data_IF_677425591114
#
_entry.id   IF_677425591114
#
_cell.length_a   1.000
_cell.length_b   1.000
_cell.length_c   1.000
_cell.angle_alpha   90.00
_cell.angle_beta   90.00
_cell.angle_gamma   90.00
#
_symmetry.space_group_name_H-M   'P 1'
#
loop_
_entity.id
_entity.type
_entity.pdbx_description
1 polymer ?
#
# COMPACT_ATOMS: atom_id res chain seq x y z
N UNK A 1 8.04 25.69 -7.24
CA UNK A 1 8.12 25.41 -8.36
C UNK A 1 7.81 23.83 -8.46
N UNK A 2 7.27 23.13 -8.79
CA UNK A 2 6.95 21.46 -9.03
C UNK A 2 8.12 20.37 -8.52
N UNK A 3 8.17 19.78 -7.83
CA UNK A 3 8.91 18.54 -7.36
C UNK A 3 8.77 17.85 -8.49
N UNK A 4 9.58 17.53 -9.49
CA UNK A 4 9.44 16.37 -10.55
C UNK A 4 8.27 16.94 -11.86
N UNK A 5 7.83 16.49 -12.56
CA UNK A 5 7.00 16.41 -13.65
C UNK A 5 5.73 16.42 -12.79
N UNK A 6 4.84 17.19 -13.16
CA UNK A 6 3.59 17.27 -12.97
C UNK A 6 2.68 16.17 -13.94
N UNK A 7 3.10 15.69 -15.14
CA UNK A 7 2.31 14.80 -16.12
C UNK A 7 3.46 14.14 -16.89
N UNK A 8 3.12 13.44 -18.03
CA UNK A 8 4.05 12.81 -18.53
C UNK A 8 2.91 11.93 -19.66
N UNK A 9 3.20 12.71 -20.62
CA UNK A 9 2.36 12.25 -22.39
C UNK A 9 3.60 11.21 -22.99
N UNK A 10 2.99 9.66 -23.21
CA UNK A 10 3.87 9.43 -24.01
C UNK A 10 3.22 8.30 -24.40
N UNK A 11 3.77 7.66 -25.85
CA UNK A 11 3.66 6.57 -26.79
C UNK A 11 4.45 5.11 -25.79
N UNK A 12 3.60 4.10 -26.03
CA UNK A 12 4.08 2.98 -25.84
C UNK A 12 4.34 2.23 -26.92
N UNK A 13 5.86 1.90 -26.84
CA UNK A 13 6.52 0.89 -27.88
C UNK A 13 5.69 0.19 -29.36
N UNK A 14 5.50 -0.62 -28.39
CA UNK A 14 5.05 -2.12 -29.24
C UNK A 14 3.62 -1.83 -29.26
N UNK A 15 2.54 -1.36 -28.48
CA UNK A 15 1.06 -1.27 -29.25
C UNK A 15 0.56 0.00 -29.80
N UNK A 16 1.58 1.23 -29.46
CA UNK A 16 1.15 2.45 -30.03
C UNK A 16 0.21 2.66 -29.42
N UNK A 17 -0.25 2.71 -27.53
CA UNK A 17 -1.00 2.93 -26.91
C UNK A 17 -0.44 4.96 -26.83
N UNK A 18 -1.05 5.85 -26.84
CA UNK A 18 -1.30 7.11 -26.15
C UNK A 18 -1.46 7.29 -24.66
N UNK A 19 -0.49 7.63 -23.84
CA UNK A 19 -0.38 7.71 -22.19
C UNK A 19 -0.59 9.03 -21.78
N UNK A 20 -1.32 9.53 -20.99
CA UNK A 20 -0.89 10.72 -20.30
C UNK A 20 -0.75 10.24 -18.70
N UNK A 21 -0.02 10.57 -18.19
CA UNK A 21 0.72 9.71 -16.71
C UNK A 21 0.21 11.01 -15.78
N UNK A 22 -0.31 10.88 -14.59
CA UNK A 22 -0.52 11.82 -13.65
C UNK A 22 0.21 11.35 -12.35
N UNK A 23 0.47 12.38 -11.14
CA UNK A 23 1.28 11.72 -9.90
C UNK A 23 0.71 12.92 -8.60
N UNK A 24 0.17 12.06 -7.74
CA UNK A 24 -0.23 12.34 -6.77
C UNK A 24 0.19 11.98 -4.99
N UNK A 25 0.32 12.55 -4.27
CA UNK A 25 0.47 12.23 -2.52
C UNK A 25 -0.61 12.69 -2.27
N UNK A 26 -0.85 11.97 -1.11
CA UNK A 26 -2.19 12.50 -0.26
C UNK A 26 -2.25 13.20 0.22
N UNK A 27 -3.22 14.06 1.40
CA UNK A 27 -3.24 15.31 1.74
C UNK A 27 -2.14 15.39 2.79
N UNK A 28 -0.75 15.35 2.71
CA UNK A 28 0.35 15.40 3.73
C UNK A 28 0.83 17.02 4.34
N UNK A 29 0.57 17.18 5.40
CA UNK A 29 0.81 18.19 6.21
C UNK A 29 1.99 18.51 6.68
N UNK A 30 2.71 17.29 6.78
CA UNK A 30 3.72 17.02 7.94
C UNK A 30 5.05 17.43 6.92
N UNK A 31 5.17 17.74 6.06
CA UNK A 31 6.50 18.25 4.97
C UNK A 31 7.74 18.73 5.71
N UNK A 32 8.91 18.71 5.15
CA UNK A 32 9.65 20.14 5.67
C UNK A 32 9.37 21.33 5.08
N UNK A 33 10.18 22.36 5.90
CA UNK A 33 9.72 23.90 5.99
C UNK A 33 9.64 24.11 3.89
N UNK A 34 10.47 23.79 3.24
CA UNK A 34 10.84 24.06 1.89
C UNK A 34 10.10 23.19 0.90
N UNK A 35 9.14 22.24 1.69
CA UNK A 35 8.19 21.18 0.77
C UNK A 35 6.98 21.57 0.74
N UNK A 36 5.53 21.54 0.08
CA UNK A 36 4.27 21.91 0.72
C UNK A 36 3.58 20.75 -0.63
N UNK A 37 2.63 20.20 -0.24
CA UNK A 37 1.68 19.53 -0.69
C UNK A 37 0.06 20.58 -1.40
N UNK A 38 -0.27 19.98 -1.85
CA UNK A 38 -1.43 20.86 -2.55
C UNK A 38 -2.27 19.76 -2.59
N UNK A 39 -3.57 20.19 -2.11
CA UNK A 39 -4.57 19.16 -2.06
C UNK A 39 -5.02 18.89 -3.34
N UNK A 40 -5.24 17.50 -3.40
CA UNK A 40 -6.11 17.29 -4.83
C UNK A 40 -6.98 18.16 -5.36
N UNK A 41 -8.07 18.58 -3.99
CA UNK A 41 -9.48 19.63 -4.34
C UNK A 41 -9.25 20.66 -5.02
N UNK A 42 -7.30 21.19 -4.99
CA UNK A 42 -7.25 22.52 -5.52
C UNK A 42 -6.70 22.08 -6.90
N UNK A 43 -5.69 21.03 -6.66
CA UNK A 43 -4.73 20.54 -8.00
C UNK A 43 -5.89 20.33 -9.00
N UNK A 44 -7.28 19.55 -8.95
CA UNK A 44 -8.06 19.63 -10.18
C UNK A 44 -8.22 20.69 -10.90
N UNK A 45 -8.50 21.89 -9.89
CA UNK A 45 -9.04 22.88 -10.65
C UNK A 45 -7.79 24.12 -11.65
N UNK A 46 -6.65 23.57 -11.55
CA UNK A 46 -5.40 24.19 -12.09
C UNK A 46 -5.49 24.09 -13.91
N UNK A 47 -4.85 25.09 -14.45
CA UNK A 47 -4.78 25.09 -16.24
C UNK A 47 -4.25 23.94 -16.37
N UNK A 48 -3.11 24.02 -15.80
CA UNK A 48 -1.87 22.26 -16.24
C UNK A 48 -2.75 21.28 -16.02
N UNK A 49 -3.83 20.76 -15.27
CA UNK A 49 -4.72 19.78 -15.19
C UNK A 49 -5.65 19.69 -15.77
N UNK A 50 -6.04 20.71 -16.08
CA UNK A 50 -7.34 20.95 -17.22
C UNK A 50 -6.91 20.98 -18.84
N UNK A 51 -5.74 21.29 -19.04
CA UNK A 51 -5.19 20.97 -19.80
C UNK A 51 -4.74 19.48 -20.48
N UNK A 52 -4.25 19.17 -19.64
CA UNK A 52 -3.69 17.21 -19.28
C UNK A 52 -5.42 16.44 -20.12
N UNK A 53 -6.11 16.80 -19.00
CA UNK A 53 -7.41 15.86 -19.23
C UNK A 53 -7.98 15.88 -20.37
N UNK A 54 -7.82 17.44 -20.80
CA UNK A 54 -8.42 17.45 -22.83
C UNK A 54 -7.86 16.72 -23.64
N UNK A 55 -6.28 16.32 -23.25
CA UNK A 55 -5.34 15.57 -24.30
C UNK A 55 -6.80 14.28 -24.89
N UNK A 56 -6.58 14.08 -26.00
CA UNK A 56 -6.89 12.41 -26.67
C UNK A 56 -5.90 11.61 -26.18
N UNK A 57 -6.61 10.42 -25.17
CA UNK A 57 -5.22 9.86 -25.27
C UNK A 57 -6.29 8.73 -24.43
N UNK A 58 -5.51 7.56 -25.41
CA UNK A 58 -5.79 5.65 -25.30
C UNK A 58 -6.17 5.82 -24.16
N UNK A 59 -5.29 6.25 -22.80
CA UNK A 59 -5.30 5.94 -21.53
C UNK A 59 -5.04 6.80 -21.03
N UNK A 60 -5.18 6.62 -19.51
CA UNK A 60 -4.95 7.51 -18.40
C UNK A 60 -4.24 6.65 -17.31
N UNK A 61 -3.15 7.00 -16.93
CA UNK A 61 -2.33 6.51 -15.75
C UNK A 61 -1.98 7.28 -14.38
N UNK A 62 -2.66 7.21 -13.53
CA UNK A 62 -2.51 8.27 -12.47
C UNK A 62 -1.75 7.27 -11.22
N UNK A 63 -0.97 7.53 -10.96
CA UNK A 63 -0.23 7.30 -9.93
C UNK A 63 -0.31 8.02 -8.77
N UNK A 64 -0.90 7.47 -7.48
CA UNK A 64 -0.60 8.01 -5.97
C UNK A 64 -0.09 7.18 -5.14
N UNK A 65 0.62 8.34 -4.51
CA UNK A 65 1.20 7.56 -2.52
C UNK A 65 0.07 8.16 -2.10
N UNK A 66 -1.31 7.41 -2.20
CA UNK A 66 -2.51 7.59 -1.69
C UNK A 66 -3.33 6.55 -1.21
N UNK A 67 -3.99 6.32 -0.16
CA UNK A 67 -4.98 5.08 0.33
C UNK A 67 -5.29 4.69 -1.21
N UNK A 68 -6.17 3.19 -1.42
CA UNK A 68 -6.95 2.90 -2.63
C UNK A 68 -8.28 3.55 -2.59
N UNK A 69 -8.78 3.79 -1.05
CA UNK A 69 -10.06 4.46 -1.17
C UNK A 69 -10.66 5.17 -1.67
N UNK A 70 -12.19 5.88 -1.87
CA UNK A 70 -12.87 6.62 -2.77
C UNK A 70 -12.75 8.36 -2.75
N UNK A 71 -11.84 8.81 -1.71
CA UNK A 71 -11.57 10.03 -1.22
C UNK A 71 -10.72 10.86 -2.28
N UNK A 72 -9.35 10.78 -2.34
CA UNK A 72 -8.93 11.68 -3.68
C UNK A 72 -8.85 11.03 -4.84
N UNK A 73 -8.49 9.91 -4.85
CA UNK A 73 -8.39 8.99 -6.33
C UNK A 73 -9.97 9.58 -6.69
N UNK A 74 -10.89 9.55 -6.32
CA UNK A 74 -12.16 9.92 -6.97
C UNK A 74 -12.29 11.05 -7.38
N UNK A 75 -11.76 12.34 -6.74
CA UNK A 75 -12.28 13.51 -7.16
C UNK A 75 -11.27 13.60 -8.50
N UNK A 76 -10.55 13.01 -8.49
CA UNK A 76 -9.13 12.85 -9.62
C UNK A 76 -9.82 12.33 -10.75
N UNK A 77 -10.46 10.96 -10.75
CA UNK A 77 -11.37 10.27 -11.91
C UNK A 77 -12.66 11.48 -12.01
N UNK A 78 -13.54 11.60 -10.97
CA UNK A 78 -14.47 12.55 -11.02
C UNK A 78 -14.02 13.87 -12.42
N UNK A 79 -12.69 14.35 -12.33
CA UNK A 79 -12.44 15.54 -13.08
C UNK A 79 -12.56 15.23 -14.44
N UNK A 80 -11.43 14.05 -14.39
CA UNK A 80 -10.88 13.23 -15.90
C UNK A 80 -12.06 12.86 -16.62
N UNK A 81 -13.41 12.11 -15.76
CA UNK A 81 -14.45 11.96 -16.27
C UNK A 81 -15.19 13.00 -16.97
N UNK A 82 -15.06 13.82 -16.19
CA UNK A 82 -16.26 15.20 -16.48
C UNK A 82 -15.71 15.58 -18.52
N UNK A 83 -13.87 15.50 -18.65
CA UNK A 83 -14.06 15.86 -19.99
C UNK A 83 -13.38 14.60 -21.26
N UNK A 84 -13.54 13.71 -20.42
CA UNK A 84 -13.23 12.13 -20.79
C UNK A 84 -14.25 10.85 -20.36
N UNK A 85 -15.15 10.79 -20.44
CA UNK A 85 -16.08 9.91 -20.21
C UNK A 85 -15.93 8.47 -20.17
N UNK A 86 -15.24 8.27 -21.50
CA UNK A 86 -15.35 6.95 -21.51
C UNK A 86 -13.74 6.20 -21.73
N UNK A 87 -12.58 7.02 -21.67
CA UNK A 87 -11.23 7.28 -21.64
C UNK A 87 -10.77 5.81 -20.64
N UNK A 88 -10.18 4.69 -20.68
CA UNK A 88 -9.40 3.94 -19.83
C UNK A 88 -8.59 4.56 -18.66
N UNK A 89 -8.84 4.24 -17.33
CA UNK A 89 -8.14 4.76 -16.40
C UNK A 89 -7.34 3.45 -15.67
N UNK A 90 -6.28 3.50 -15.01
CA UNK A 90 -5.27 2.80 -14.37
C UNK A 90 -4.76 3.83 -13.02
N UNK A 91 -5.17 3.32 -11.89
CA UNK A 91 -4.59 4.12 -10.98
C UNK A 91 -3.63 2.82 -10.50
N UNK A 92 -2.20 3.38 -9.84
CA UNK A 92 -1.44 2.83 -8.70
C UNK A 92 -1.46 3.31 -7.48
N UNK A 93 -2.57 2.86 -6.78
CA UNK A 93 -2.22 3.42 -5.35
C UNK A 93 -1.14 2.65 -4.30
N UNK A 94 -0.93 2.99 -3.45
CA UNK A 94 -0.42 2.90 -2.37
C UNK A 94 -0.70 3.53 -0.33
N UNK A 95 0.28 3.69 0.14
CA UNK A 95 0.62 4.78 1.59
C UNK A 95 -0.17 3.20 2.19
N UNK A 96 -1.43 2.56 2.30
CA UNK A 96 -1.91 1.64 3.21
C UNK A 96 -1.35 0.65 3.66
N UNK A 97 -0.29 0.08 2.77
CA UNK A 97 0.90 -0.86 2.55
C UNK A 97 -0.28 -2.58 2.51
N UNK A 98 -1.38 -2.33 2.19
CA UNK A 98 -2.24 -3.61 1.32
C UNK A 98 -1.99 -4.08 -0.30
N UNK A 99 -2.25 -4.81 -0.18
CA UNK A 99 -2.81 -6.03 -1.76
C UNK A 99 -4.12 -5.40 -1.99
N UNK A 100 -4.68 -4.78 -3.21
CA UNK A 100 -5.78 -4.23 -3.18
C UNK A 100 -5.91 -4.23 -4.56
N UNK A 101 -7.01 -4.73 -5.09
CA UNK A 101 -7.76 -3.91 -6.67
C UNK A 101 -9.11 -3.88 -6.42
N UNK A 102 -9.30 -2.05 -6.89
CA UNK A 102 -10.42 -2.03 -6.29
C UNK A 102 -10.81 -1.26 -8.07
N UNK A 103 -11.99 -1.62 -8.26
CA UNK A 103 -12.82 -1.49 -9.25
C UNK A 103 -13.59 -0.08 -9.36
N UNK A 104 -13.11 1.04 -9.62
CA UNK A 104 -13.90 2.61 -9.41
C UNK A 104 -15.31 2.60 -10.34
N UNK A 105 -14.95 2.50 -11.78
CA UNK A 105 -15.95 2.22 -12.46
C UNK A 105 -15.87 1.38 -13.79
N UNK A 106 -16.89 1.16 -14.93
CA UNK A 106 -16.53 0.37 -15.85
C UNK A 106 -15.34 0.14 -16.55
N UNK A 107 -14.80 1.00 -16.37
CA UNK A 107 -13.41 1.48 -17.39
C UNK A 107 -11.78 1.91 -16.46
N UNK A 108 -12.34 2.27 -14.86
CA UNK A 108 -11.48 2.77 -13.97
C UNK A 108 -10.56 1.31 -13.07
N UNK A 109 -9.94 1.05 -13.14
CA UNK A 109 -8.98 0.39 -11.98
C UNK A 109 -7.90 0.94 -10.94
N UNK A 110 -8.27 0.49 -9.77
CA UNK A 110 -6.76 0.63 -9.36
C UNK A 110 -6.18 -0.53 -8.23
N UNK A 111 -4.85 -0.14 -8.39
CA UNK A 111 -3.77 -1.57 -7.99
C UNK A 111 -2.95 -1.08 -6.85
N UNK A 112 -3.08 -1.53 -5.78
CA UNK A 112 -2.44 -1.49 -4.62
C UNK A 112 -1.56 -2.51 -4.12
N UNK A 113 0.02 -2.41 -4.23
CA UNK A 113 1.46 -3.70 -4.18
C UNK A 113 1.71 -3.60 -2.83
N UNK A 114 0.98 -4.08 -1.93
CA UNK A 114 1.35 -4.62 -0.30
C UNK A 114 2.21 -3.42 0.07
N UNK A 115 3.70 -4.09 0.63
CA UNK A 115 4.62 -3.32 1.33
C UNK A 115 5.91 -4.00 1.29
N UNK A 116 7.12 -3.46 2.02
CA UNK A 116 8.31 -3.84 2.43
C UNK A 116 8.79 -5.10 1.39
N UNK A 117 8.61 -4.41 -0.07
CA UNK A 117 9.10 -5.80 -1.29
C UNK A 117 8.57 -7.03 -0.41
N UNK A 118 7.73 -7.66 -0.35
CA UNK A 118 6.74 -8.55 -0.34
C UNK A 118 5.94 -8.86 -1.48
N UNK A 119 5.61 -7.92 -2.11
CA UNK A 119 4.92 -8.29 -2.82
C UNK A 119 5.39 -7.19 -4.48
N UNK A 120 5.31 -7.86 -5.50
CA UNK A 120 5.88 -7.20 -7.12
C UNK A 120 3.68 -7.30 -7.53
N UNK A 121 3.08 -6.04 -7.47
CA UNK A 121 2.04 -6.20 -8.07
C UNK A 121 2.25 -5.78 -9.52
N UNK A 122 0.79 -6.93 -10.39
CA UNK A 122 0.59 -7.16 -11.50
C UNK A 122 -0.06 -6.91 -12.01
N UNK A 123 -1.12 -6.25 -13.48
CA UNK A 123 -2.16 -6.17 -13.96
C UNK A 123 -2.15 -5.93 -15.29
N UNK A 124 -2.98 -6.48 -15.72
CA UNK A 124 -2.89 -6.53 -17.73
C UNK A 124 -4.64 -5.58 -17.75
N UNK A 125 -4.67 -5.50 -18.67
CA UNK A 125 -5.69 -4.82 -19.26
C UNK A 125 -5.73 -4.73 -20.92
N UNK A 126 -7.21 -5.08 -21.31
CA UNK A 126 -7.69 -5.47 -21.92
C UNK A 126 -8.65 -4.36 -23.00
N UNK A 127 -8.64 -4.13 -23.74
CA UNK A 127 -9.96 -3.26 -24.73
C UNK A 127 -9.27 -1.65 -24.31
N UNK A 128 -8.10 -1.29 -24.01
CA UNK A 128 -7.13 0.01 -23.92
C UNK A 128 -7.15 0.68 -25.34
N UNK A 129 -7.14 -0.34 -26.62
CA UNK A 129 -7.31 -0.10 -28.08
C UNK A 129 -7.76 -0.86 -28.52
N UNK A 130 -8.77 -0.73 -29.72
CA UNK A 130 -9.01 -1.82 -30.57
C UNK A 130 -8.30 -2.05 -31.67
N UNK A 131 -7.23 -2.31 -31.79
CA UNK A 131 -6.39 -3.08 -33.45
C UNK A 131 -6.04 -4.31 -32.93
N UNK A 132 -6.92 -4.78 -34.46
CA UNK A 132 -6.86 -6.29 -34.54
C UNK A 132 -5.29 -6.96 -34.86
N UNK A 133 -4.25 -6.37 -34.70
CA UNK A 133 -2.76 -6.99 -34.73
C UNK A 133 -2.07 -6.98 -32.87
N UNK A 134 -3.05 -6.59 -31.94
CA UNK A 134 -2.76 -7.01 -30.75
C UNK A 134 -3.94 -8.17 -29.89
N UNK A 135 -5.21 -7.68 -30.57
CA UNK A 135 -6.22 -8.91 -29.96
C UNK A 135 -7.54 -8.85 -30.25
N UNK A 136 -8.44 -9.73 -29.71
CA UNK A 136 -9.60 -9.53 -30.75
C UNK A 136 -10.17 -7.93 -29.94
N UNK A 137 -11.07 -7.55 -30.88
CA UNK A 137 -12.09 -6.30 -30.73
C UNK A 137 -13.00 -6.52 -29.24
N UNK A 138 -12.58 -6.48 -28.14
CA UNK A 138 -13.54 -6.25 -27.40
C UNK A 138 -15.06 -5.20 -27.53
N UNK A 139 -15.91 -5.65 -28.11
CA UNK A 139 -17.25 -5.01 -28.26
C UNK A 139 -17.19 -3.53 -26.93
N UNK A 140 -16.21 -3.07 -27.06
CA UNK A 140 -16.35 -1.92 -26.05
C UNK A 140 -15.90 -2.18 -24.56
N UNK A 141 -15.93 -3.62 -24.19
CA UNK A 141 -15.68 -3.60 -23.01
C UNK A 141 -14.15 -3.99 -22.95
N UNK A 142 -13.95 -3.25 -21.79
CA UNK A 142 -12.66 -3.37 -20.79
C UNK A 142 -12.57 -4.59 -19.65
N UNK A 143 -11.53 -5.03 -19.77
CA UNK A 143 -11.19 -6.43 -19.12
C UNK A 143 -10.01 -6.31 -18.28
N UNK A 144 -9.83 -6.53 -16.96
CA UNK A 144 -8.03 -6.51 -16.09
C UNK A 144 -8.33 -7.67 -16.12
N UNK A 145 -6.94 -7.75 -15.38
CA UNK A 145 -6.55 -9.32 -14.62
C UNK A 145 -5.66 -8.56 -13.84
N UNK A 146 -5.53 -8.76 -12.53
CA UNK A 146 -4.46 -8.84 -11.47
C UNK A 146 -3.85 -10.21 -10.42
N UNK A 147 -2.59 -9.56 -10.69
CA UNK A 147 -1.44 -10.65 -9.84
C UNK A 147 -0.64 -10.18 -8.77
N UNK A 148 -0.84 -10.04 -7.21
CA UNK A 148 0.02 -10.25 -6.27
C UNK A 148 1.03 -10.81 -6.15
N UNK A 149 1.95 -11.14 -6.92
CA UNK A 149 3.65 -11.96 -7.04
C UNK A 149 4.24 -11.64 -5.97
N UNK A 150 4.56 -12.85 -5.00
CA UNK A 150 4.92 -13.02 -3.91
C UNK A 150 6.73 -12.48 -4.70
N UNK A 151 7.69 -11.61 -3.71
CA UNK A 151 9.22 -11.50 -4.15
C UNK A 151 9.99 -12.59 -3.48
N UNK A 152 9.71 -13.73 -4.39
CA UNK A 152 10.84 -14.91 -4.05
C UNK A 152 11.42 -15.12 -5.42
N UNK A 153 12.58 -15.62 -5.73
CA UNK A 153 13.01 -16.28 -6.38
C UNK A 153 12.11 -17.59 -7.86
N UNK A 154 11.61 -18.36 -6.66
CA UNK A 154 10.41 -19.58 -7.11
C UNK A 154 9.57 -18.51 -7.90
N UNK A 155 8.84 -17.55 -7.65
CA UNK A 155 7.49 -16.56 -8.22
C UNK A 155 8.14 -16.43 -9.07
N UNK A 156 9.17 -15.82 -9.30
CA UNK A 156 9.85 -15.35 -10.47
C UNK A 156 10.55 -16.39 -11.42
N UNK A 157 10.80 -17.53 -11.05
CA UNK A 157 11.18 -18.52 -11.76
C UNK A 157 9.75 -18.86 -12.64
N UNK A 158 8.40 -19.38 -12.33
CA UNK A 158 7.33 -19.56 -12.48
C UNK A 158 6.80 -18.38 -13.41
N UNK A 159 6.93 -17.50 -13.13
CA UNK A 159 6.27 -16.89 -14.14
C UNK A 159 6.87 -16.09 -15.25
N UNK A 160 8.33 -16.04 -15.30
CA UNK A 160 9.54 -15.74 -16.22
C UNK A 160 9.10 -17.07 -17.19
N UNK A 161 8.77 -18.28 -16.58
CA UNK A 161 9.30 -19.95 -17.29
C UNK A 161 10.53 -20.24 -17.36
N UNK A 162 11.45 -19.49 -16.64
CA UNK A 162 13.13 -19.73 -16.12
C UNK A 162 13.45 -20.32 -15.32
N UNK A 163 14.35 -20.91 -14.77
CA UNK A 163 14.79 -21.96 -13.86
C UNK A 163 15.86 -20.75 -12.83
N UNK A 164 16.81 -21.65 -11.73
CA UNK A 164 17.83 -21.62 -11.23
C UNK A 164 19.30 -21.37 -12.69
N UNK A 165 19.33 -22.08 -13.29
CA UNK A 165 20.12 -21.41 -14.43
C UNK A 165 19.87 -20.20 -15.79
N UNK A 166 18.85 -19.95 -15.72
CA UNK A 166 18.56 -19.21 -16.77
C UNK A 166 17.78 -17.75 -16.52
N UNK A 167 17.31 -18.32 -15.27
CA UNK A 167 16.93 -16.71 -14.86
C UNK A 167 17.68 -15.63 -14.34
N UNK A 168 18.66 -15.98 -13.72
CA UNK A 168 20.34 -14.88 -13.25
C UNK A 168 20.84 -14.28 -14.58
N UNK A 169 20.30 -12.88 -14.61
CA UNK A 169 21.43 -12.01 -15.38
C UNK A 169 22.23 -12.06 -14.82
N UNK A 170 23.55 -10.83 -15.78
CA UNK A 170 24.88 -10.26 -15.35
C UNK A 170 24.43 -9.30 -14.29
N UNK A 171 23.51 -8.82 -14.95
CA UNK A 171 23.65 -7.24 -14.22
C UNK A 171 22.86 -7.12 -13.23
N UNK A 172 21.64 -8.54 -13.05
CA UNK A 172 21.24 -8.77 -11.81
C UNK A 172 22.26 -9.21 -10.74
N UNK A 173 23.30 -10.22 -11.34
CA UNK A 173 24.45 -10.38 -10.11
C UNK A 173 25.03 -9.71 -9.96
N UNK A 174 25.10 -9.09 -10.70
CA UNK A 174 25.97 -7.35 -10.11
C UNK A 174 25.45 -6.37 -9.21
N UNK A 175 24.24 -6.31 -9.35
CA UNK A 175 23.46 -5.56 -8.25
C UNK A 175 23.17 -6.77 -6.88
N UNK A 176 23.38 -7.83 -6.98
CA UNK A 176 23.14 -8.14 -5.95
C UNK A 176 23.99 -8.34 -5.39
N UNK A 177 25.28 -8.41 -5.67
CA UNK A 177 26.89 -8.35 -4.82
C UNK A 177 27.25 -7.21 -4.52
N UNK A 178 26.63 -5.78 -4.98
CA UNK A 178 26.69 -4.61 -4.61
C UNK A 178 26.08 -4.27 -2.79
N UNK A 179 24.59 -5.14 -2.94
CA UNK A 179 24.13 -4.83 -2.09
C UNK A 179 24.92 -6.08 -0.63
N UNK A 180 25.34 -6.82 -1.01
CA UNK A 180 25.97 -7.76 -0.10
C UNK A 180 27.09 -7.14 0.87
N UNK A 181 27.67 -5.64 0.28
CA UNK A 181 28.93 -5.03 0.78
C UNK A 181 28.05 -4.27 2.11
N UNK A 182 27.27 -3.98 2.55
CA UNK A 182 26.39 -3.28 3.70
C UNK A 182 26.09 -4.13 4.61
N UNK A 183 26.15 -4.48 6.06
CA UNK A 183 26.49 -3.56 6.61
C UNK A 183 28.00 -3.75 8.19
N UNK A 184 27.72 -2.63 8.94
CA UNK A 184 28.38 -2.20 9.82
C UNK A 184 27.73 -2.09 11.18
N UNK A 185 28.22 -2.21 12.31
CA UNK A 185 27.47 -2.29 13.62
C UNK A 185 27.56 -1.04 14.81
N UNK A 186 26.43 -0.70 15.65
CA UNK A 186 26.61 0.38 16.96
C UNK A 186 25.95 -0.58 17.66
N UNK A 187 26.60 -0.46 19.40
CA UNK A 187 25.57 -0.67 20.25
C UNK A 187 25.70 0.17 21.49
N UNK A 188 25.07 0.38 21.95
CA UNK A 188 25.02 0.97 23.72
C UNK A 188 24.67 1.09 24.84
N UNK A 189 25.09 1.03 25.52
CA UNK A 189 24.74 0.18 26.96
C UNK A 189 23.80 1.02 27.60
N UNK A 190 22.86 0.11 28.09
CA UNK A 190 22.19 0.75 28.92
C UNK A 190 22.41 1.14 30.40
N UNK A 191 21.54 2.85 30.66
CA UNK A 191 22.16 3.06 32.53
C UNK A 191 20.85 3.23 32.79
N UNK A 192 20.76 2.45 33.86
CA UNK A 192 19.62 1.83 34.65
C UNK A 192 19.60 3.53 35.51
N UNK A 193 17.83 3.81 35.18
CA UNK A 193 17.59 5.13 36.47
C UNK A 193 16.84 4.67 37.72
N UNK A 194 17.06 5.62 38.83
CA UNK A 194 16.74 5.71 40.06
C UNK A 194 15.35 6.16 40.42
N UNK A 195 14.86 6.88 39.07
CA UNK A 195 13.95 7.08 39.23
C UNK A 195 12.56 6.35 38.14
N UNK A 196 11.55 6.02 38.80
CA UNK A 196 10.14 5.53 38.01
C UNK A 196 9.70 6.42 37.26
N UNK A 197 9.78 6.22 35.92
CA UNK A 197 9.64 6.51 34.53
C UNK A 197 8.40 6.04 33.55
N UNK A 198 7.79 6.64 33.07
CA UNK A 198 6.85 6.06 32.42
C UNK A 198 6.74 6.39 30.61
N UNK A 199 7.08 5.75 29.64
CA UNK A 199 7.23 6.34 28.64
C UNK A 199 5.90 5.75 27.81
N UNK A 200 5.96 6.27 26.76
CA UNK A 200 4.04 6.44 25.88
C UNK A 200 4.68 6.16 24.31
N UNK A 201 4.51 4.98 23.61
CA UNK A 201 5.40 5.06 22.31
C UNK A 201 3.93 4.75 21.64
N UNK A 202 4.01 5.33 20.13
CA UNK A 202 2.88 5.21 19.46
C UNK A 202 3.62 3.50 18.61
N UNK A 203 2.40 2.63 18.39
CA UNK A 203 2.73 1.18 17.66
C UNK A 203 3.23 1.30 16.12
N UNK A 204 2.87 2.64 15.64
CA UNK A 204 3.65 2.93 14.39
C UNK A 204 4.82 2.89 14.18
N UNK A 205 5.65 3.28 15.52
CA UNK A 205 6.66 3.54 15.84
C UNK A 205 8.03 1.93 15.22
N UNK A 206 7.33 0.32 15.56
CA UNK A 206 7.70 -0.53 15.47
C UNK A 206 7.01 -0.62 14.12
N UNK A 207 8.02 -0.95 13.17
CA UNK A 207 7.96 -1.48 11.35
C UNK A 207 7.51 -3.13 11.39
N UNK A 208 8.25 -3.94 11.56
CA UNK A 208 8.21 -4.98 11.71
C UNK A 208 8.46 -6.00 12.96
N UNK A 209 8.60 -6.96 12.56
CA UNK A 209 8.50 -7.99 14.17
C UNK A 209 10.04 -7.96 14.28
N UNK A 210 10.45 -8.26 15.30
CA UNK A 210 11.66 -8.89 15.73
C UNK A 210 11.60 -10.34 15.72
N UNK A 211 12.18 -10.85 15.00
CA UNK A 211 12.67 -12.73 14.99
C UNK A 211 13.70 -12.81 15.81
N UNK A 212 14.04 -13.88 16.64
CA UNK A 212 14.99 -14.57 16.78
C UNK A 212 16.21 -14.83 16.38
N UNK A 213 17.47 -14.09 16.33
CA UNK A 213 18.43 -14.39 15.67
C UNK A 213 19.60 -13.46 16.04
N UNK A 214 20.57 -13.18 15.13
CA UNK A 214 21.45 -12.34 15.48
C UNK A 214 20.97 -11.02 15.52
N UNK A 215 21.51 -10.23 16.34
CA UNK A 215 20.89 -8.48 16.24
C UNK A 215 21.68 -7.75 15.42
N UNK A 216 21.66 -6.94 14.15
CA UNK A 216 22.30 -6.42 13.20
C UNK A 216 21.87 -4.79 13.36
N UNK A 217 22.77 -3.86 13.01
CA UNK A 217 22.41 -2.71 12.84
C UNK A 217 21.02 -2.84 11.66
N UNK A 218 21.07 -3.14 10.76
CA UNK A 218 20.21 -3.56 9.81
C UNK A 218 18.49 -3.95 10.49
N UNK A 219 19.07 -4.79 11.53
CA UNK A 219 17.53 -4.93 12.57
C UNK A 219 17.16 -3.75 13.23
N UNK A 220 17.78 -2.96 13.50
CA UNK A 220 17.43 -1.60 14.59
C UNK A 220 16.70 -0.84 13.38
N UNK A 221 17.04 -0.48 12.33
CA UNK A 221 16.46 0.16 10.93
C UNK A 221 14.70 -0.48 10.39
N UNK A 222 14.94 -1.91 10.45
CA UNK A 222 13.88 -2.60 10.21
C UNK A 222 12.96 -2.27 11.52
N UNK A 223 13.47 -2.55 12.29
CA UNK A 223 12.10 -2.57 13.19
C UNK A 223 11.79 -1.04 14.03
N UNK A 224 12.89 -0.34 14.20
CA UNK A 224 12.74 1.06 14.54
C UNK A 224 13.31 2.43 13.96
N UNK A 225 13.44 2.77 12.97
CA UNK A 225 13.59 3.58 12.26
C UNK A 225 14.15 5.05 12.18
N UNK A 226 12.85 5.11 13.60
CA UNK A 226 12.41 6.46 13.11
C UNK A 226 13.65 7.25 14.34
N UNK A 227 14.60 8.47 14.05
CA UNK A 227 15.10 8.82 14.87
C UNK A 227 14.56 9.94 15.89
N UNK A 228 13.25 9.37 16.20
CA UNK A 228 12.59 10.47 17.45
C UNK A 228 13.66 10.84 18.59
N UNK A 229 13.36 12.25 19.12
CA UNK A 229 14.13 12.41 20.21
C UNK A 229 12.86 12.31 21.64
N UNK A 230 13.44 11.89 22.74
CA UNK A 230 12.40 11.41 23.60
C UNK A 230 12.24 13.35 24.19
N UNK A 231 11.11 13.39 24.15
CA UNK A 231 10.60 14.51 24.89
C UNK A 231 10.13 14.25 26.60
N UNK A 232 10.40 14.44 27.75
CA UNK A 232 10.10 14.29 29.25
C UNK A 232 9.44 15.50 29.77
N UNK A 233 8.79 14.87 30.46
CA UNK A 233 8.21 16.47 31.70
C UNK A 233 8.72 15.40 32.95
N UNK A 234 9.30 15.83 34.09
CA UNK A 234 9.37 15.75 35.00
C UNK A 234 8.56 15.80 36.07
N UNK A 235 8.48 14.79 37.73
CA UNK A 235 7.63 15.34 38.48
C UNK A 235 6.00 15.31 38.28
N UNK A 236 5.48 14.08 37.71
CA UNK A 236 4.25 14.29 36.92
C UNK A 236 3.90 13.30 37.79
N UNK A 237 2.16 13.03 38.56
CA UNK A 237 1.57 12.39 39.21
C UNK A 237 1.37 11.16 38.42
N UNK A 238 1.34 9.87 39.36
CA UNK A 238 1.13 8.55 38.56
C UNK A 238 -0.07 8.23 38.30
N UNK A 239 -1.35 9.15 39.17
CA UNK A 239 -2.46 8.97 38.30
C UNK A 239 -3.04 9.85 37.47
N UNK A 240 -2.07 11.32 36.87
CA UNK A 240 -2.48 11.64 35.64
C UNK A 240 -1.70 11.20 34.53
N UNK A 241 0.06 10.33 35.05
CA UNK A 241 0.11 9.48 33.81
C UNK A 241 -0.97 8.33 33.32
N UNK A 242 -1.63 8.41 34.04
CA UNK A 242 -2.43 6.83 33.95
C UNK A 242 -3.95 7.24 32.58
N UNK A 243 -4.14 8.08 33.42
CA UNK A 243 -5.53 9.04 32.71
C UNK A 243 -5.05 9.77 31.03
N UNK A 244 -3.76 9.66 31.30
CA UNK A 244 -2.96 10.14 30.18
C UNK A 244 -2.91 8.59 28.78
N UNK A 245 -2.23 8.18 29.24
CA UNK A 245 -2.69 6.57 28.42
C UNK A 245 -3.64 6.30 28.22
N UNK A 246 -4.79 6.47 28.98
CA UNK A 246 -6.32 6.15 28.40
C UNK A 246 -6.84 7.20 27.40
N UNK A 247 -6.40 7.98 27.39
CA UNK A 247 -7.10 9.27 26.79
C UNK A 247 -6.25 8.94 25.21
N UNK A 248 -4.94 9.11 25.19
CA UNK A 248 -4.02 8.66 24.18
C UNK A 248 -4.31 7.66 23.20
N UNK A 249 -4.74 6.30 23.87
CA UNK A 249 -5.05 4.98 23.08
C UNK A 249 -6.92 5.05 23.11
N UNK A 250 -7.69 6.15 23.31
CA UNK A 250 -9.29 6.27 22.88
C UNK A 250 -9.33 6.97 22.03
N UNK A 251 -8.95 8.48 22.23
CA UNK A 251 -8.84 9.88 21.35
C UNK A 251 -8.16 9.18 20.17
N UNK A 252 -8.79 9.26 18.83
CA UNK A 252 -8.38 9.39 17.75
C UNK A 252 -7.55 10.84 17.23
N UNK A 253 -6.46 11.03 18.40
CA UNK A 253 -5.62 12.25 18.68
C UNK A 253 -4.86 12.75 17.32
N UNK A 254 -4.25 11.44 17.00
CA UNK A 254 -3.24 11.00 15.55
C UNK A 254 -3.60 11.07 14.54
N UNK A 255 -4.87 10.68 14.00
CA UNK A 255 -5.65 10.81 12.54
C UNK A 255 -5.59 12.12 12.10
N UNK A 256 -4.61 11.59 11.05
CA UNK A 256 -4.56 13.22 10.40
C UNK A 256 -5.86 13.77 9.55
N UNK A 257 -6.97 12.91 9.62
CA UNK A 257 -7.72 13.09 8.57
C UNK A 257 -9.14 14.21 9.26
N UNK A 258 -8.70 14.72 11.05
CA UNK A 258 -10.02 15.09 11.60
C UNK A 258 -9.05 16.24 12.67
N UNK A 259 -9.29 17.08 12.38
CA UNK A 259 -8.74 18.43 12.58
C UNK A 259 -10.05 18.52 13.18
N UNK A 260 -10.36 17.97 13.66
CA UNK A 260 -12.41 18.92 14.41
C UNK A 260 -11.90 18.92 15.85
N UNK A 261 -11.96 19.93 16.63
CA UNK A 261 -11.99 20.08 17.97
C UNK A 261 -12.64 19.10 18.89
N UNK A 262 -12.10 18.57 20.45
CA UNK A 262 -12.77 17.64 20.98
C UNK A 262 -13.36 18.05 21.44
N UNK A 263 -15.16 17.83 21.13
CA UNK A 263 -16.23 17.83 21.62
C UNK A 263 -16.53 16.94 22.63
N UNK A 264 -16.99 17.42 24.22
CA UNK A 264 -17.20 16.64 25.21
C UNK A 264 -18.36 15.57 25.17
N UNK A 265 -18.79 16.15 24.30
CA UNK A 265 -20.13 14.47 24.20
C UNK A 265 -20.28 13.92 23.70
N UNK A 266 -19.24 12.69 23.72
CA UNK A 266 -19.08 11.35 22.60
C UNK A 266 -20.43 10.22 22.69
N UNK A 267 -21.15 11.12 21.80
CA UNK A 267 -22.13 9.85 21.55
C UNK A 267 -21.62 8.92 20.13
N UNK A 268 -21.51 7.17 20.64
CA UNK A 268 -20.43 6.52 19.27
C UNK A 268 -20.81 7.08 17.67
N UNK A 269 -19.89 7.86 17.41
CA UNK A 269 -19.69 7.92 16.20
C UNK A 269 -18.40 7.26 15.81
N UNK A 270 -18.27 5.38 15.55
CA UNK A 270 -16.97 5.16 14.85
C UNK A 270 -16.34 5.10 13.47
N UNK A 271 -15.83 6.31 13.75
CA UNK A 271 -14.60 6.52 12.73
C UNK A 271 -13.96 5.82 12.82
N UNK A 272 -13.49 4.62 12.07
CA UNK A 272 -11.88 3.83 12.42
C UNK A 272 -10.98 4.52 11.30
N UNK A 273 -10.06 5.20 12.33
CA UNK A 273 -8.89 5.89 11.87
C UNK A 273 -8.44 4.51 11.33
N UNK A 274 -7.48 5.19 10.16
CA UNK A 274 -7.02 3.82 9.32
C UNK A 274 -5.48 3.77 8.98
N UNK A 275 -5.16 3.54 10.20
CA UNK A 275 -3.37 3.46 10.35
C UNK A 275 -4.15 1.08 10.34
N UNK A 276 -4.14 0.95 9.10
CA UNK A 276 -4.24 -0.88 8.89
C UNK A 276 -2.71 -1.42 9.17
N UNK A 277 -3.10 -2.15 10.71
CA UNK A 277 -2.78 -3.46 10.45
C UNK A 277 -4.18 -3.99 9.79
N UNK A 278 -3.44 -5.37 9.68
CA UNK A 278 -4.37 -5.82 8.75
C UNK A 278 -5.79 -6.03 9.35
N UNK A 279 -6.84 -5.76 8.87
CA UNK A 279 -8.40 -6.07 9.00
C UNK A 279 -8.64 -6.88 8.73
N UNK A 280 -9.08 -7.63 9.73
CA UNK A 280 -9.59 -9.02 9.48
C UNK A 280 -11.81 -8.72 8.58
N UNK A 281 -11.19 -9.41 7.71
CA UNK A 281 -12.95 -9.38 6.95
C UNK A 281 -13.30 -10.88 7.31
N UNK A 282 -14.38 -10.87 8.56
CA UNK A 282 -15.19 -12.50 8.52
C UNK A 282 -15.34 -13.30 7.75
N UNK A 283 -15.07 -14.27 7.47
CA UNK A 283 -15.14 -15.22 6.69
C UNK A 283 -16.69 -16.10 6.74
N UNK A 284 -17.32 -15.19 5.45
CA UNK A 284 -18.90 -16.54 5.04
C UNK A 284 -18.28 -17.57 4.52
N UNK A 285 -18.14 -18.45 5.47
CA UNK A 285 -17.44 -20.08 5.52
C UNK A 285 -18.75 -21.14 5.56
N UNK A 286 -19.34 -20.64 4.38
CA UNK A 286 -20.76 -21.24 4.26
C UNK A 286 -21.29 -21.84 2.77
N UNK A 287 -20.49 -21.64 1.86
CA UNK A 287 -20.59 -22.21 0.53
C UNK A 287 -20.04 -23.06 0.08
N UNK A 288 -19.03 -24.05 0.63
CA UNK A 288 -18.50 -25.20 -0.08
C UNK A 288 -18.72 -26.16 0.78
N UNK A 289 -19.91 -26.98 1.33
CA UNK A 289 -20.19 -28.01 2.04
C UNK A 289 -20.51 -29.15 1.25
N UNK A 290 -19.89 -29.06 0.02
CA UNK A 290 -20.30 -30.71 -0.99
C UNK A 290 -19.17 -30.60 -2.37
N UNK A 291 -17.67 -30.91 -1.96
CA UNK A 291 -17.11 -31.05 -3.01
C UNK A 291 -16.37 -32.82 -2.57
N UNK A 292 -16.23 -33.44 -3.31
CA UNK A 292 -15.69 -34.69 -2.84
C UNK A 292 -14.34 -34.75 -4.20
N UNK A 293 -13.18 -34.84 -3.19
CA UNK A 293 -12.08 -34.53 -3.95
C UNK A 293 -11.98 -35.90 -5.06
N UNK A 294 -11.43 -35.67 -6.29
CA UNK A 294 -11.07 -37.03 -7.14
C UNK A 294 -9.41 -37.57 -7.17
N UNK A 295 -9.20 -36.79 -6.21
CA UNK A 295 -7.43 -36.82 -6.41
C UNK A 295 -7.34 -38.43 -5.20
N UNK A 296 -6.54 -39.32 -5.70
CA UNK A 296 -6.28 -40.82 -5.10
C UNK A 296 -4.81 -40.38 -4.27
N UNK A 297 -4.45 -39.32 -4.21
CA UNK A 297 -3.63 -39.03 -2.96
C UNK A 297 -3.63 -37.61 -2.67
N UNK A 298 -4.06 -37.36 -1.29
CA UNK A 298 -3.44 -36.47 -0.64
C UNK A 298 -2.43 -35.95 0.17
N UNK A 299 -1.41 -35.78 -0.72
CA UNK A 299 -0.53 -35.40 0.14
C UNK A 299 -0.80 -33.68 0.18
N UNK A 300 -1.60 -33.65 1.79
CA UNK A 300 -1.97 -32.72 2.46
C UNK A 300 -0.73 -31.07 1.82
N UNK A 301 -1.14 -30.58 0.91
CA UNK A 301 -0.78 -28.99 0.68
C UNK A 301 -0.11 -28.21 1.82
N UNK A 302 1.36 -28.43 2.18
CA UNK A 302 1.48 -27.62 3.05
C UNK A 302 1.80 -26.04 2.71
N UNK A 303 0.61 -25.54 3.09
CA UNK A 303 0.05 -23.68 2.82
C UNK A 303 1.35 -22.94 3.56
N UNK A 304 1.81 -22.20 2.96
CA UNK A 304 3.06 -21.15 3.73
C UNK A 304 1.82 -19.69 4.44
N UNK A 305 1.87 -19.42 5.65
CA UNK A 305 1.74 -17.82 6.47
C UNK A 305 1.55 -17.09 4.92
N UNK A 306 0.63 -16.38 4.62
CA UNK A 306 0.87 -15.11 3.35
C UNK A 306 -0.76 -14.52 3.54
N UNK A 307 -0.65 -13.87 2.48
CA UNK A 307 -1.87 -12.68 2.60
C UNK A 307 -3.20 -13.79 1.57
N UNK A 308 -4.04 -13.69 1.95
CA UNK A 308 -5.43 -13.99 1.14
C UNK A 308 -6.14 -12.62 0.72
N UNK A 309 -5.86 -12.20 0.13
CA UNK A 309 -6.95 -10.95 0.00
C UNK A 309 -8.04 -10.82 -0.82
N UNK A 310 -9.60 -10.74 -0.73
CA UNK A 310 -10.43 -10.31 -1.57
C UNK A 310 -10.47 -9.39 -1.65
N UNK A 311 -10.58 -8.91 -3.06
CA UNK A 311 -10.85 -7.63 -3.83
C UNK A 311 -11.94 -7.64 -4.98
N UNK A 312 -11.83 -6.33 -5.46
CA UNK A 312 -13.63 -6.26 -6.73
C UNK A 312 -12.89 -7.69 -7.63
N UNK A 313 -11.62 -8.07 -8.12
CA UNK A 313 -11.32 -8.98 -8.83
C UNK A 313 -11.59 -10.69 -8.40
N UNK A 314 -12.18 -10.69 -7.19
CA UNK A 314 -12.77 -11.62 -6.21
C UNK A 314 -11.35 -12.12 -5.30
N UNK A 315 -10.64 -13.71 -5.36
CA UNK A 315 -10.29 -13.87 -4.10
C UNK A 315 -8.56 -14.69 -5.02
N UNK A 316 -8.90 -14.46 -6.07
CA UNK A 316 -8.06 -15.64 -6.31
C UNK A 316 -6.22 -14.42 -7.01
N UNK A 317 -6.41 -13.33 -6.34
CA UNK A 317 -5.38 -12.53 -6.75
C UNK A 317 -3.48 -12.58 -6.72
N UNK A 318 -3.80 -13.39 -5.01
CA UNK A 318 -2.11 -13.98 -5.14
C UNK A 318 -1.94 -15.05 -5.58
N UNK A 319 -0.52 -14.94 -6.23
CA UNK A 319 -0.05 -16.18 -6.80
C UNK A 319 0.25 -17.07 -6.44
N UNK A 320 0.26 -17.21 -5.13
CA UNK A 320 1.15 -18.85 -4.36
C UNK A 320 -0.52 -18.55 -3.58
N UNK A 321 -0.80 -20.22 -3.43
CA UNK A 321 -1.75 -20.36 -2.08
C UNK A 321 -1.28 -20.39 -0.84
N UNK A 322 -1.89 -19.32 -0.13
CA UNK A 322 -1.64 -18.92 1.47
C UNK A 322 -2.23 -19.55 2.71
N UNK A 323 -1.68 -19.83 3.66
CA UNK A 323 -2.36 -19.83 5.18
C UNK A 323 -2.18 -18.63 5.88
N UNK A 324 -3.83 -17.89 5.95
CA UNK A 324 -3.76 -16.68 6.77
C UNK A 324 -3.25 -16.71 8.16
N UNK A 325 -2.06 -16.21 8.28
CA UNK A 325 -1.83 -15.99 9.66
C UNK A 325 -2.84 -15.16 10.77
N UNK A 326 -2.91 -15.28 11.82
CA UNK A 326 -4.12 -14.66 12.87
C UNK A 326 -3.68 -13.48 13.07
N UNK A 327 -4.39 -12.59 12.72
CA UNK A 327 -4.38 -11.17 13.29
C UNK A 327 -4.76 -10.86 14.26
N UNK A 328 -4.35 -10.12 15.25
CA UNK A 328 -4.83 -9.03 16.32
C UNK A 328 -4.46 -7.89 16.67
N UNK A 329 -5.73 -7.30 16.76
CA UNK A 329 -5.61 -5.60 17.12
C UNK A 329 -4.81 -5.12 18.00
N UNK A 330 -3.99 -3.91 17.92
CA UNK A 330 -2.94 -3.60 18.15
C UNK A 330 -3.37 -1.88 18.80
N UNK A 331 -3.28 -2.13 20.29
CA UNK A 331 -3.57 -0.28 20.29
C UNK A 331 -2.97 0.45 20.07
N UNK A 332 -2.97 1.78 19.97
CA UNK A 332 -2.61 2.96 19.34
C UNK A 332 -1.07 3.34 20.17
N UNK A 333 -1.67 2.99 21.40
CA UNK A 333 -0.35 3.29 22.33
C UNK A 333 0.29 2.41 22.90
N UNK A 334 1.53 2.15 22.68
CA UNK A 334 2.23 0.95 24.03
C UNK A 334 2.65 1.47 25.45
N UNK A 335 2.44 1.37 26.82
CA UNK A 335 3.16 1.62 27.82
C UNK A 335 4.14 1.26 27.79
#
# INVERSE_FOLDING_TARGET
MPMGKRNKAFRTKNQGINVAALGFLFDFDQGANYSKVQPVEETVKEDWFQAVIREDVDLFLVYGHMPSDEGEFKIILQAIRSQNKESPIQVFSAHTHVRNLLKYDSRAYGMQSGRYIKTVGWTSMSGVKTDPKFGVANNGSQTVHRRYIDNRILAYHFHSGSNASTFPTDYGKNFSSFIHVIPHVVLKKPVQSKVVSTIFLMSSFLRFDLEKGPFTRDTIFTNAPFPNKYIYIKKVPYEITRYTFVLLDQSNLFDASECTKPDINVKETRGDSQIFGPKSIKSHLSKYKTQISLASNSRRLILRPGSIKVDDGGSDGDDTPHKLPRDYKIPDMLP
#
